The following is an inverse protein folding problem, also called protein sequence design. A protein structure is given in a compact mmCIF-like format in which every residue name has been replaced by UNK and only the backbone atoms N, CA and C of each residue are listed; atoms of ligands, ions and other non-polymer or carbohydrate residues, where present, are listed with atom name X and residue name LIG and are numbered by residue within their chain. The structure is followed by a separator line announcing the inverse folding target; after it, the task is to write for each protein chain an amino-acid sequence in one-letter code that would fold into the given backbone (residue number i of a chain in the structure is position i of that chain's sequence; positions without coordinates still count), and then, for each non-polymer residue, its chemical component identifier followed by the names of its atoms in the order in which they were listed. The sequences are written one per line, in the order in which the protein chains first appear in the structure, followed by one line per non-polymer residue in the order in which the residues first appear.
data_IF_428869313458
#
_entry.id   IF_428869313458
#
_cell.length_a   1.000
_cell.length_b   1.000
_cell.length_c   1.000
_cell.angle_alpha   90.00
_cell.angle_beta   90.00
_cell.angle_gamma   90.00
#
_symmetry.space_group_name_H-M   'P 1'
#
loop_
_entity.id
_entity.type
_entity.pdbx_description
1 polymer ?
#
# COMPACT_ATOMS: atom_id res chain seq x y z
N UNK A 1 -30.12 20.08 38.59
CA UNK A 1 -28.81 21.37 37.71
C UNK A 1 -27.87 19.98 37.31
N UNK A 2 -27.69 19.55 35.91
CA UNK A 2 -26.23 18.88 35.63
C UNK A 2 -25.51 19.70 35.05
N UNK A 3 -24.24 19.13 35.67
CA UNK A 3 -23.11 20.33 35.55
C UNK A 3 -22.55 19.12 34.20
N UNK A 4 -22.45 20.48 32.74
CA UNK A 4 -21.75 19.97 31.78
C UNK A 4 -20.57 19.93 32.10
N UNK A 5 -20.06 18.98 31.52
CA UNK A 5 -18.42 18.59 31.38
C UNK A 5 -17.89 19.30 30.28
N UNK A 6 -17.18 20.62 29.94
CA UNK A 6 -16.32 21.29 29.13
C UNK A 6 -15.41 20.55 28.99
N UNK A 7 -15.20 19.53 27.62
CA UNK A 7 -14.08 19.00 27.11
C UNK A 7 -13.13 19.86 26.36
N UNK A 8 -12.22 20.48 27.54
CA UNK A 8 -11.09 22.11 26.84
C UNK A 8 -10.49 20.64 25.58
N UNK A 9 -10.50 21.15 24.65
CA UNK A 9 -10.15 20.31 23.35
C UNK A 9 -8.28 20.66 23.55
N UNK A 10 -7.50 19.44 23.42
CA UNK A 10 -6.14 19.70 23.70
C UNK A 10 -5.45 20.32 22.71
N UNK A 11 -5.03 21.63 23.06
CA UNK A 11 -4.84 22.62 21.81
C UNK A 11 -3.10 22.57 21.57
N UNK A 12 -2.68 21.31 21.72
CA UNK A 12 -1.48 20.50 21.86
C UNK A 12 -1.61 19.22 21.40
N UNK A 13 -2.42 18.97 20.50
CA UNK A 13 -2.53 17.89 20.27
C UNK A 13 -1.27 17.37 19.57
N UNK A 14 -0.44 16.28 20.24
CA UNK A 14 0.78 15.62 19.23
C UNK A 14 0.46 15.35 18.43
N UNK A 15 1.46 15.36 17.91
CA UNK A 15 1.05 14.81 15.96
C UNK A 15 0.87 13.17 16.29
N UNK A 16 -0.22 12.29 15.37
CA UNK A 16 -0.43 11.33 15.87
C UNK A 16 1.27 10.35 15.25
N UNK A 17 1.19 9.48 16.08
CA UNK A 17 2.61 8.62 16.41
C UNK A 17 1.74 7.98 15.06
N UNK A 18 3.23 7.96 13.55
CA UNK A 18 2.94 7.05 13.46
C UNK A 18 3.40 5.74 13.50
N UNK A 19 3.08 4.10 12.90
CA UNK A 19 3.72 2.95 13.43
C UNK A 19 4.82 2.88 13.08
N UNK A 20 5.70 2.13 13.64
CA UNK A 20 7.00 1.80 13.93
C UNK A 20 7.09 1.36 12.62
N UNK A 21 8.28 1.43 11.79
CA UNK A 21 8.56 0.70 10.33
C UNK A 21 7.72 1.92 9.37
N UNK A 22 6.72 2.71 9.55
CA UNK A 22 6.03 3.15 8.33
C UNK A 22 7.48 4.74 8.09
N UNK A 23 7.47 4.41 6.67
CA UNK A 23 8.43 5.85 5.80
C UNK A 23 7.36 6.31 5.37
N UNK A 24 7.56 8.13 4.66
CA UNK A 24 6.93 8.62 3.89
C UNK A 24 8.03 9.63 3.32
N UNK A 25 8.06 9.63 1.98
CA UNK A 25 8.28 10.73 0.98
C UNK A 25 7.28 11.14 0.15
N UNK A 26 7.48 12.77 0.33
CA UNK A 26 6.63 13.18 -0.66
C UNK A 26 7.43 13.34 -1.94
N UNK A 27 6.90 13.52 -3.12
CA UNK A 27 7.56 14.11 -4.32
C UNK A 27 8.39 12.82 -4.31
N UNK A 28 8.50 11.69 -4.51
CA UNK A 28 9.24 10.69 -4.93
C UNK A 28 9.54 10.91 -6.20
N UNK A 29 8.26 10.62 -7.34
CA UNK A 29 8.25 10.75 -8.60
C UNK A 29 8.55 12.26 -9.34
N UNK A 30 8.84 12.60 -10.07
CA UNK A 30 8.99 13.88 -11.36
C UNK A 30 7.64 14.04 -11.56
N UNK A 31 7.02 15.54 -12.04
CA UNK A 31 5.86 15.58 -12.34
C UNK A 31 6.05 15.03 -13.65
N UNK A 32 6.60 15.22 -14.76
CA UNK A 32 7.05 14.56 -15.92
C UNK A 32 6.50 13.10 -15.59
N UNK A 33 7.71 12.48 -14.98
CA UNK A 33 7.57 10.53 -14.99
C UNK A 33 6.20 10.22 -14.50
N UNK A 34 5.64 10.65 -13.40
CA UNK A 34 3.94 10.48 -13.23
C UNK A 34 3.11 10.99 -13.92
N UNK A 35 3.26 11.77 -14.66
CA UNK A 35 2.48 11.85 -16.18
C UNK A 35 2.53 10.97 -17.33
N UNK A 36 3.79 10.74 -17.46
CA UNK A 36 4.25 9.14 -18.54
C UNK A 36 3.21 8.13 -17.79
N UNK A 37 3.91 8.02 -16.65
CA UNK A 37 3.39 6.64 -16.25
C UNK A 37 1.86 6.54 -16.08
N UNK A 38 0.79 7.05 -15.72
CA UNK A 38 -0.68 7.70 -15.85
C UNK A 38 -0.88 7.11 -17.13
N UNK A 39 -0.05 7.59 -17.95
CA UNK A 39 -0.84 7.35 -19.50
C UNK A 39 -0.16 5.93 -19.66
N UNK A 40 0.46 5.53 -19.36
CA UNK A 40 0.38 3.97 -19.74
C UNK A 40 -0.48 3.12 -18.54
N UNK A 41 -0.98 3.92 -17.09
CA UNK A 41 -1.61 2.90 -16.87
C UNK A 41 -2.78 2.75 -16.75
N UNK A 42 -3.48 3.58 -17.98
CA UNK A 42 -4.79 3.85 -18.46
C UNK A 42 -4.80 2.80 -19.40
N UNK A 43 -3.58 2.16 -19.85
CA UNK A 43 -3.99 1.47 -20.72
C UNK A 43 -3.64 0.08 -20.27
N UNK A 44 -3.23 -0.15 -19.41
CA UNK A 44 -3.44 -1.64 -18.30
C UNK A 44 -4.78 -2.77 -18.72
N UNK A 45 -4.34 -3.90 -18.66
CA UNK A 45 -5.45 -4.94 -18.75
C UNK A 45 -5.60 -5.14 -16.95
N UNK A 46 -6.39 -4.13 -16.44
CA UNK A 46 -7.25 -4.48 -15.23
C UNK A 46 -7.58 -5.12 -14.99
N UNK A 47 -7.84 -5.96 -13.86
CA UNK A 47 -9.19 -7.50 -13.56
C UNK A 47 -9.02 -6.93 -12.14
N UNK A 48 -10.83 -6.80 -12.01
CA UNK A 48 -11.54 -6.80 -10.79
C UNK A 48 -10.63 -7.73 -9.35
N UNK A 49 -10.29 -6.70 -8.38
CA UNK A 49 -9.63 -7.92 -7.35
C UNK A 49 -10.76 -8.56 -6.71
N UNK A 50 -10.39 -9.85 -6.60
CA UNK A 50 -11.22 -11.40 -6.38
C UNK A 50 -10.40 -11.25 -5.04
N UNK A 51 -11.39 -11.67 -3.83
CA UNK A 51 -10.73 -12.14 -2.95
C UNK A 51 -12.14 -12.72 -2.13
N UNK A 52 -11.65 -14.12 -1.75
CA UNK A 52 -12.86 -15.40 -1.75
C UNK A 52 -14.44 -15.01 -2.53
N UNK A 53 -14.30 -14.91 -3.62
CA UNK A 53 -15.33 -14.79 -4.39
C UNK A 53 -16.21 -13.90 -4.67
N UNK A 54 -15.28 -12.51 -3.52
CA UNK A 54 -15.88 -11.31 -3.58
C UNK A 54 -15.19 -10.44 -4.95
N UNK A 55 -16.35 -9.25 -5.17
CA UNK A 55 -15.48 -8.59 -6.43
C UNK A 55 -14.92 -7.52 -5.63
N UNK A 56 -13.81 -7.06 -5.92
CA UNK A 56 -13.87 -5.48 -4.58
C UNK A 56 -13.57 -3.99 -5.76
N UNK A 57 -14.20 -3.43 -5.52
CA UNK A 57 -14.11 -2.28 -6.40
C UNK A 57 -13.35 -1.68 -6.92
N UNK A 58 -11.69 -2.19 -6.72
CA UNK A 58 -10.80 -1.82 -7.10
C UNK A 58 -10.45 -2.80 -8.29
N UNK A 59 -9.27 -2.21 -9.09
CA UNK A 59 -8.60 -3.40 -10.85
C UNK A 59 -7.47 -3.32 -10.04
N UNK A 60 -7.06 -4.40 -10.38
CA UNK A 60 -5.43 -4.77 -10.37
C UNK A 60 -4.74 -5.21 -11.54
N UNK A 61 -3.46 -5.09 -11.75
CA UNK A 61 -2.71 -5.93 -12.73
C UNK A 61 -1.14 -6.39 -12.21
N UNK A 62 -0.84 -7.49 -12.09
CA UNK A 62 0.46 -7.84 -11.20
C UNK A 62 1.52 -8.36 -11.97
N UNK A 63 2.67 -8.20 -12.02
CA UNK A 63 4.34 -8.63 -12.36
C UNK A 63 5.11 -9.40 -11.26
N UNK A 64 5.74 -9.93 -12.24
CA UNK A 64 6.70 -10.94 -11.63
C UNK A 64 5.97 -11.91 -10.19
N UNK A 65 5.49 -11.77 -9.04
CA UNK A 65 4.94 -12.87 -9.11
C UNK A 65 3.60 -12.29 -8.30
N UNK A 66 3.05 -13.39 -8.48
CA UNK A 66 1.10 -12.87 -8.02
C UNK A 66 1.19 -14.10 -6.99
N UNK A 67 0.15 -13.66 -6.13
CA UNK A 67 -0.90 -14.61 -4.81
C UNK A 67 -1.50 -15.30 -5.49
N UNK A 68 -2.01 -16.78 -5.74
CA UNK A 68 -3.02 -17.09 -6.15
C UNK A 68 -4.18 -17.38 -4.91
N UNK A 69 -5.42 -16.82 -4.98
CA UNK A 69 -5.96 -16.80 -3.69
C UNK A 69 -6.64 -17.94 -3.34
N UNK A 70 -7.29 -18.39 -4.77
CA UNK A 70 -7.98 -19.72 -5.10
C UNK A 70 -6.78 -20.99 -4.29
N UNK A 71 -5.59 -21.28 -5.19
CA UNK A 71 -4.55 -21.96 -4.56
C UNK A 71 -3.88 -21.91 -3.24
N UNK A 72 -3.96 -20.30 -2.56
CA UNK A 72 -2.88 -19.87 -2.04
C UNK A 72 -1.30 -19.91 -1.81
N UNK A 73 -1.39 -19.94 -3.11
CA UNK A 73 0.33 -20.18 -3.59
C UNK A 73 0.83 -18.78 -4.17
N UNK A 74 1.99 -18.36 -4.13
CA UNK A 74 2.72 -18.02 -4.98
C UNK A 74 2.87 -18.46 -6.71
N UNK A 75 2.80 -17.50 -7.41
CA UNK A 75 2.89 -18.31 -8.91
C UNK A 75 3.75 -17.17 -9.68
N UNK A 76 5.17 -17.23 -10.54
CA UNK A 76 5.55 -16.55 -11.49
C UNK A 76 4.52 -16.13 -12.75
N UNK A 77 4.48 -14.92 -12.47
CA UNK A 77 3.52 -14.13 -13.47
C UNK A 77 4.31 -13.58 -14.73
N UNK A 78 3.58 -12.91 -15.87
CA UNK A 78 4.59 -11.90 -16.39
C UNK A 78 6.06 -10.89 -16.04
N UNK A 79 7.32 -10.68 -16.54
CA UNK A 79 8.07 -10.22 -15.93
C UNK A 79 7.53 -8.74 -15.74
N UNK A 80 8.76 -8.13 -14.50
CA UNK A 80 8.41 -6.90 -14.60
C UNK A 80 8.76 -5.98 -16.04
N UNK A 81 7.66 -4.87 -16.29
CA UNK A 81 7.65 -4.38 -17.84
C UNK A 81 8.49 -2.83 -17.09
N UNK A 82 9.17 -2.37 -18.41
CA UNK A 82 10.69 -1.67 -18.36
C UNK A 82 9.66 -0.18 -17.79
N UNK A 83 8.80 -0.11 -17.94
CA UNK A 83 8.30 1.20 -17.14
C UNK A 83 8.04 1.55 -15.87
N UNK A 84 8.16 0.16 -15.27
CA UNK A 84 8.05 0.08 -13.75
C UNK A 84 9.33 0.00 -13.17
N UNK A 85 10.59 -0.47 -13.62
CA UNK A 85 11.91 -0.77 -13.45
C UNK A 85 12.43 0.71 -12.61
N UNK A 86 12.17 2.16 -13.11
CA UNK A 86 12.48 3.14 -12.56
C UNK A 86 11.92 3.34 -11.03
N UNK A 87 10.79 2.77 -10.95
CA UNK A 87 9.96 2.98 -9.76
C UNK A 87 10.19 1.98 -8.53
N UNK A 88 10.87 1.13 -9.17
CA UNK A 88 11.92 -0.19 -8.98
C UNK A 88 13.19 -0.02 -7.64
N UNK A 89 13.75 0.53 -8.63
CA UNK A 89 14.95 1.32 -8.55
C UNK A 89 14.75 2.77 -7.42
N UNK A 90 13.68 3.36 -7.27
CA UNK A 90 13.72 4.50 -6.66
C UNK A 90 12.97 3.55 -5.38
N UNK A 91 12.11 3.01 -4.98
CA UNK A 91 11.80 2.17 -4.25
C UNK A 91 13.08 1.16 -3.51
N UNK A 92 13.21 0.83 -4.45
CA UNK A 92 15.00 0.14 -3.69
C UNK A 92 15.84 1.10 -2.63
N UNK A 93 16.12 2.29 -3.29
CA UNK A 93 17.05 3.38 -2.52
C UNK A 93 16.22 3.83 -1.87
N UNK A 94 14.78 4.15 -1.68
CA UNK A 94 14.25 4.50 -0.15
C UNK A 94 14.04 3.22 1.11
N UNK A 95 13.74 2.29 0.78
CA UNK A 95 14.13 1.29 1.51
C UNK A 95 15.34 0.44 2.01
N UNK A 96 15.95 0.82 1.37
CA UNK A 96 17.69 0.40 1.45
C UNK A 96 18.29 -0.95 1.04
N UNK A 97 17.52 -1.41 -0.14
CA UNK A 97 17.73 -2.83 -0.68
C UNK A 97 17.78 -2.58 -1.88
N UNK A 98 18.72 -4.08 -2.62
CA UNK A 98 19.25 -3.69 -4.14
C UNK A 98 17.59 -4.03 -4.54
N UNK A 99 17.22 -2.99 -5.72
CA UNK A 99 16.23 -3.20 -6.20
C UNK A 99 15.90 -4.38 -6.86
N UNK A 100 16.52 -5.24 -7.39
CA UNK A 100 16.78 -6.57 -7.96
C UNK A 100 15.60 -7.65 -6.60
N UNK A 101 15.87 -7.24 -5.54
CA UNK A 101 14.84 -7.87 -4.55
C UNK A 101 13.54 -7.94 -4.10
N UNK A 102 13.11 -6.59 -5.26
CA UNK A 102 11.74 -6.00 -5.29
C UNK A 102 11.36 -6.88 -6.02
N UNK A 103 10.86 -8.34 -5.92
CA UNK A 103 10.44 -8.93 -7.37
C UNK A 103 9.17 -9.27 -8.11
N UNK A 104 8.11 -8.46 -6.91
CA UNK A 104 6.67 -8.00 -7.20
C UNK A 104 6.35 -6.76 -7.40
N UNK A 105 5.32 -6.60 -8.12
CA UNK A 105 4.80 -5.38 -8.71
C UNK A 105 3.06 -5.50 -9.19
N UNK A 106 2.73 -4.58 -8.15
CA UNK A 106 1.27 -4.27 -8.61
C UNK A 106 0.67 -3.47 -9.12
N UNK A 107 0.24 -2.97 -10.08
CA UNK A 107 -0.90 -1.99 -10.08
C UNK A 107 -2.24 -1.85 -9.93
N UNK A 108 -2.69 -0.77 -9.17
CA UNK A 108 -3.89 -0.92 -8.52
C UNK A 108 -4.33 0.57 -8.92
N UNK A 109 -5.96 0.31 -9.02
CA UNK A 109 -6.53 1.20 -9.79
C UNK A 109 -8.12 1.61 -9.04
N UNK A 110 -8.00 2.62 -8.55
CA UNK A 110 -9.09 2.95 -7.19
C UNK A 110 -10.04 4.02 -7.88
N UNK A 111 -11.03 3.39 -9.05
CA UNK A 111 -11.84 4.23 -9.16
C UNK A 111 -12.65 5.32 -8.54
N UNK A 112 -13.59 6.38 -8.63
CA UNK A 112 -14.45 7.17 -7.26
C UNK A 112 -15.01 5.95 -6.80
N UNK A 113 -15.30 5.85 -5.77
CA UNK A 113 -16.23 4.81 -4.94
C UNK A 113 -15.11 3.75 -4.63
N UNK A 114 -14.27 3.41 -4.99
CA UNK A 114 -13.13 2.31 -5.32
C UNK A 114 -12.76 2.84 -3.21
N UNK A 115 -12.05 1.82 -2.39
CA UNK A 115 -11.09 1.92 -1.33
C UNK A 115 -11.05 0.54 -1.02
N UNK A 116 -10.00 0.30 0.37
CA UNK A 116 -9.64 -0.78 0.56
C UNK A 116 -10.08 -1.32 2.24
N UNK A 117 -10.65 -1.92 2.60
CA UNK A 117 -11.02 -2.10 3.83
C UNK A 117 -9.93 -2.18 4.79
N UNK A 118 -9.98 -2.66 6.14
CA UNK A 118 -9.34 -2.58 7.58
C UNK A 118 -8.44 -3.85 7.18
N UNK A 119 -7.09 -4.16 6.59
CA UNK A 119 -6.26 -5.50 6.49
C UNK A 119 -4.93 -5.14 6.93
N UNK A 120 -4.11 -6.49 6.70
CA UNK A 120 -2.68 -6.39 6.59
C UNK A 120 -2.16 -7.31 5.57
N UNK A 121 -0.70 -6.89 5.10
CA UNK A 121 -1.01 -7.11 3.71
C UNK A 121 -0.80 -9.30 4.06
N UNK A 122 -0.46 -9.53 2.85
CA UNK A 122 0.17 -11.06 3.24
C UNK A 122 1.17 -10.97 3.69
N UNK A 123 1.60 -12.41 4.68
CA UNK A 123 3.37 -12.49 4.54
C UNK A 123 4.12 -13.38 3.97
N UNK A 124 3.52 -13.49 2.93
CA UNK A 124 4.53 -13.93 1.65
C UNK A 124 5.63 -13.16 1.32
N UNK A 125 5.10 -11.72 1.27
CA UNK A 125 5.50 -10.71 1.31
C UNK A 125 6.60 -9.80 2.17
N UNK A 126 7.60 -9.23 2.30
CA UNK A 126 8.04 -8.34 3.66
C UNK A 126 7.44 -7.31 3.63
N UNK A 127 8.39 -6.37 2.90
CA UNK A 127 7.93 -4.58 3.02
C UNK A 127 6.72 -4.37 1.79
N UNK A 128 5.95 -3.12 1.90
CA UNK A 128 5.42 -3.02 1.19
C UNK A 128 5.75 -1.69 0.67
N UNK A 129 6.34 -1.43 -0.31
CA UNK A 129 6.82 0.29 -1.22
C UNK A 129 5.71 0.30 -2.34
N UNK A 130 4.52 1.62 -1.78
CA UNK A 130 3.74 1.79 -2.57
C UNK A 130 4.29 3.49 -2.94
N UNK A 131 3.94 3.46 -3.94
CA UNK A 131 3.89 5.23 -4.88
C UNK A 131 2.25 5.66 -5.33
N UNK A 132 1.63 6.27 -4.63
CA UNK A 132 0.84 7.31 -4.87
C UNK A 132 0.18 8.42 -6.43
N UNK A 133 -0.63 8.16 -7.38
CA UNK A 133 -0.59 9.05 -8.67
C UNK A 133 -2.34 9.53 -8.42
N UNK A 134 -2.54 10.59 -9.08
CA UNK A 134 -3.65 11.02 -9.32
C UNK A 134 -4.27 12.08 -8.48
N UNK A 135 -4.60 11.21 -7.48
CA UNK A 135 -5.76 12.35 -6.15
C UNK A 135 -4.95 11.25 -4.88
N UNK A 136 -5.47 12.37 -3.83
CA UNK A 136 -4.42 11.94 -2.82
C UNK A 136 -5.42 11.01 -1.89
N UNK A 137 -4.97 10.05 -1.06
CA UNK A 137 -5.63 9.52 -0.53
C UNK A 137 -5.43 9.23 1.09
N UNK A 138 -6.26 9.14 2.13
CA UNK A 138 -6.12 9.17 3.46
C UNK A 138 -5.59 7.43 3.79
N UNK A 139 -4.01 7.21 3.96
CA UNK A 139 -4.21 6.01 4.54
C UNK A 139 -4.00 6.40 6.23
N UNK A 140 -4.75 5.16 6.69
CA UNK A 140 -5.51 5.10 8.34
C UNK A 140 -4.63 3.72 8.69
N UNK A 141 -4.40 3.57 9.75
CA UNK A 141 -3.75 2.72 10.57
C UNK A 141 -4.39 2.81 12.03
N UNK A 142 -4.38 1.50 12.19
CA UNK A 142 -5.13 1.02 13.64
C UNK A 142 -4.06 -0.35 13.98
N UNK A 143 -4.07 -0.32 15.72
CA UNK A 143 -3.60 -1.54 16.28
C UNK A 143 -4.47 -1.80 17.81
N UNK A 144 -4.72 -2.83 17.66
CA UNK A 144 -5.79 -3.13 19.04
C UNK A 144 -4.31 -3.29 20.13
N UNK A 145 -4.58 -2.43 21.59
CA UNK A 145 -4.13 -2.70 22.40
C UNK A 145 -4.35 -3.89 23.29
N UNK A 146 -3.74 -4.19 24.44
CA UNK A 146 -3.86 -5.43 25.42
C UNK A 146 -5.22 -5.16 26.05
N UNK A 147 -5.62 -3.93 26.23
CA UNK A 147 -6.67 -3.09 27.28
C UNK A 147 -8.46 -3.46 26.37
N UNK A 148 -7.90 -3.40 24.94
CA UNK A 148 -8.94 -3.71 23.98
C UNK A 148 -9.13 -2.14 23.24
N UNK A 149 -8.54 -1.05 23.66
CA UNK A 149 -8.54 0.11 23.14
C UNK A 149 -7.76 -0.07 21.75
N UNK A 150 -7.69 1.16 20.69
CA UNK A 150 -7.19 1.04 19.22
C UNK A 150 -6.31 2.74 19.43
N UNK A 151 -5.06 1.85 19.63
CA UNK A 151 -4.22 3.18 18.57
C UNK A 151 -4.89 3.21 17.32
N UNK A 152 -4.84 4.54 16.98
CA UNK A 152 -5.02 5.27 15.70
C UNK A 152 -4.20 6.05 15.03
N UNK A 153 -3.37 6.07 13.67
CA UNK A 153 -2.90 7.13 13.29
C UNK A 153 -3.74 6.94 11.72
N UNK A 154 -3.37 8.42 11.23
CA UNK A 154 -3.92 8.48 9.56
C UNK A 154 -2.32 9.76 8.57
N UNK A 155 -2.52 9.27 7.79
CA UNK A 155 -1.39 10.21 6.77
C UNK A 155 -2.37 10.73 5.81
N UNK A 156 -2.32 11.82 5.11
CA UNK A 156 -2.27 11.81 3.47
C UNK A 156 -1.34 11.77 2.53
N UNK A 157 -1.69 10.22 1.85
CA UNK A 157 -0.53 10.53 0.80
C UNK A 157 -1.05 11.00 -0.65
N UNK A 158 -0.29 11.71 -0.54
CA UNK A 158 -0.37 12.76 -2.18
C UNK A 158 0.22 12.25 -3.25
N UNK A 159 -0.35 12.41 -5.11
CA UNK A 159 0.36 12.12 -5.80
C UNK A 159 1.74 12.36 -5.87
N UNK A 160 2.34 11.43 -6.45
CA UNK A 160 4.07 11.62 -6.62
C UNK A 160 4.47 10.89 -5.20
N UNK A 161 3.64 10.42 -4.14
CA UNK A 161 4.58 10.24 -3.11
C UNK A 161 4.95 8.54 -3.28
N UNK A 162 5.90 8.05 -2.13
CA UNK A 162 6.40 7.03 -1.59
C UNK A 162 5.97 6.56 -0.18
N UNK A 163 5.45 5.75 0.28
CA UNK A 163 5.69 4.99 1.24
C UNK A 163 5.99 3.78 1.57
N UNK A 164 6.61 3.30 2.86
CA UNK A 164 6.79 1.97 3.44
C UNK A 164 6.11 1.56 4.64
N UNK A 165 5.76 0.59 4.33
CA UNK A 165 5.37 -0.33 5.54
C UNK A 165 6.47 -1.46 6.20
N UNK A 166 6.47 -1.94 6.88
CA UNK A 166 7.86 -2.63 7.26
C UNK A 166 7.40 -2.50 8.99
N UNK A 167 8.27 -4.03 9.12
CA UNK A 167 8.02 -4.25 10.60
C UNK A 167 6.42 -3.88 11.56
N UNK A 168 6.59 -3.06 12.20
CA UNK A 168 4.71 -3.55 13.19
C UNK A 168 4.29 -2.41 12.22
N UNK A 169 4.60 -1.10 11.52
CA UNK A 169 4.10 -0.99 10.46
C UNK A 169 2.71 -1.99 9.64
N UNK A 170 3.66 -3.05 9.25
CA UNK A 170 3.63 -4.08 8.28
C UNK A 170 2.84 -4.89 8.94
N UNK A 171 3.04 -5.55 9.93
CA UNK A 171 2.69 -7.25 10.86
C UNK A 171 1.40 -6.71 11.65
N UNK A 172 1.71 -5.64 12.60
CA UNK A 172 0.40 -5.47 13.78
C UNK A 172 -0.55 -4.71 13.56
N UNK A 173 -0.18 -3.11 12.57
CA UNK A 173 -1.24 -2.48 12.73
C UNK A 173 -2.11 -3.30 11.18
N UNK A 174 -3.19 -2.55 11.38
CA UNK A 174 -3.90 -2.84 10.10
C UNK A 174 -3.95 -1.11 9.52
N UNK A 175 -4.32 -1.64 8.17
CA UNK A 175 -4.17 -0.36 7.00
C UNK A 175 -5.75 -0.10 6.80
N UNK A 176 -6.04 0.85 5.80
CA UNK A 176 -6.82 0.75 4.92
C UNK A 176 -6.61 2.49 4.26
N UNK A 177 -7.89 2.42 3.40
CA UNK A 177 -8.29 3.33 2.41
C UNK A 177 -9.57 3.78 2.31
N UNK A 178 -10.05 4.69 3.29
CA UNK A 178 -11.61 4.81 2.59
C UNK A 178 -12.33 4.91 0.85
N UNK A 179 -13.21 5.13 0.75
CA UNK A 179 -13.88 4.91 -0.63
C UNK A 179 -13.33 6.43 -0.99
N UNK A 180 -13.06 6.81 -2.01
CA UNK A 180 -12.03 7.96 -3.11
C UNK A 180 -13.66 8.40 -3.71
N UNK A 181 -13.20 9.29 -3.85
CA UNK A 181 -14.39 10.55 -4.83
C UNK A 181 -13.42 10.97 -6.24
N UNK A 182 -11.70 10.07 -6.45
CA UNK A 182 -11.32 10.57 -7.53
C UNK A 182 -10.39 9.60 -8.07
N UNK A 183 -10.16 9.26 -9.32
CA UNK A 183 -9.72 8.70 -9.65
C UNK A 183 -8.16 8.13 -9.13
N UNK A 184 -7.51 7.14 -8.31
CA UNK A 184 -5.92 7.20 -8.06
C UNK A 184 -5.50 5.73 -8.36
N UNK A 185 -4.33 6.27 -8.98
CA UNK A 185 -3.56 4.45 -9.09
C UNK A 185 -2.62 4.69 -7.73
N UNK A 186 -2.21 3.41 -7.44
CA UNK A 186 -1.00 2.79 -7.04
C UNK A 186 -0.20 1.97 -7.28
N UNK A 187 1.31 1.91 -7.54
CA UNK A 187 2.09 0.94 -7.57
C UNK A 187 2.89 0.99 -6.70
N UNK A 188 2.57 -0.70 -6.09
CA UNK A 188 3.38 -1.11 -5.24
C UNK A 188 4.57 -2.38 -5.92
N UNK A 189 5.42 -2.26 -4.66
CA UNK A 189 6.78 -3.02 -4.79
C UNK A 189 7.41 -3.46 -3.61
N UNK A 190 7.05 -5.08 -4.07
CA UNK A 190 7.45 -5.60 -2.58
C UNK A 190 8.36 -6.91 -2.89
N UNK A 191 9.01 -7.11 -1.65
CA UNK A 191 10.44 -8.13 -1.60
C UNK A 191 9.14 -9.36 -1.01
N UNK A 192 9.83 -10.73 -2.05
CA UNK A 192 9.19 -11.73 -1.66
C UNK A 192 9.66 -12.75 0.05
N UNK A 193 9.15 -12.98 0.46
CA UNK A 193 9.46 -13.42 2.44
C UNK A 193 10.20 -14.78 1.71
N UNK A 194 11.64 -14.36 1.53
CA UNK A 194 12.69 -15.61 1.72
C UNK A 194 12.50 -16.41 2.69
N UNK A 195 11.73 -16.21 3.89
CA UNK A 195 11.79 -17.61 4.66
C UNK A 195 10.51 -18.42 4.88
N UNK A 196 10.77 -19.62 3.61
CA UNK A 196 9.97 -20.63 3.55
C UNK A 196 8.87 -21.05 1.99
N UNK A 197 10.27 -20.66 0.97
CA UNK A 197 10.37 -21.23 -0.11
C UNK A 197 11.79 -22.31 -0.10
N UNK A 198 11.88 -23.30 0.92
CA UNK A 198 12.57 -24.33 0.60
C UNK A 198 11.37 -25.39 0.59
N UNK A 199 11.73 -25.97 -0.62
CA UNK A 199 10.81 -26.89 -1.83
C UNK A 199 9.97 -27.23 -1.19
N UNK A 200 8.96 -28.58 -1.45
CA UNK A 200 8.22 -29.37 -1.76
C UNK A 200 8.37 -29.58 -2.80
N UNK A 201 8.88 -30.92 -3.02
CA UNK A 201 9.61 -31.60 -4.50
C UNK A 201 8.47 -31.61 -5.56
#
# INVERSE_FOLDING_TARGET
MAKRRDTQSDLFGTAPVMPEGFAYRDNAVSAGDAGALVVIFDTLPFKPFEFHGYLGNRRTVSFGWNYDYAGRALRKGEPLPDFLLPLRALAGEFAGMPPASLEQSTVIEYAPGAGIGWHRDKPDFRDVLAFSFVAPCNLRFRRKRGDGTWDRAAITAHPRSLYMLRGDARTDWYHSIPPLTALRYSANNMPLCTTGFLTQP
#
